data_IF_546952478498
#
_entry.id   IF_546952478498
#
_cell.length_a   1.000
_cell.length_b   1.000
_cell.length_c   1.000
_cell.angle_alpha   90.00
_cell.angle_beta   90.00
_cell.angle_gamma   90.00
#
_symmetry.space_group_name_H-M   'P 1'
#
loop_
_entity.id
_entity.type
_entity.pdbx_description
1 polymer ?
#
# COMPACT_ATOMS: atom_id res chain seq x y z
N UNK A 1 4.27 6.70 -15.60
CA UNK A 1 3.45 5.71 -15.16
C UNK A 1 3.89 4.44 -14.81
N UNK A 2 3.81 4.28 -13.59
CA UNK A 2 4.41 2.75 -12.95
C UNK A 2 3.25 1.65 -13.38
N UNK A 3 4.10 0.42 -14.03
CA UNK A 3 3.53 -0.89 -14.72
C UNK A 3 3.61 -1.81 -13.87
N UNK A 4 3.10 -2.76 -13.88
CA UNK A 4 2.85 -4.18 -13.60
C UNK A 4 4.51 -4.67 -13.93
N UNK A 5 5.59 -5.35 -13.12
CA UNK A 5 7.28 -5.89 -14.09
C UNK A 5 7.77 -4.88 -14.01
N UNK A 6 7.59 -3.71 -13.05
CA UNK A 6 9.16 -2.29 -12.67
C UNK A 6 9.34 -2.84 -11.77
N UNK A 7 9.91 -2.34 -11.49
CA UNK A 7 10.82 -1.98 -9.56
C UNK A 7 10.60 -0.53 -9.26
N UNK A 8 9.84 -0.82 -7.94
CA UNK A 8 9.19 -0.26 -7.02
C UNK A 8 10.13 1.32 -6.77
N UNK A 9 9.59 2.13 -6.78
CA UNK A 9 10.49 3.27 -6.40
C UNK A 9 10.88 3.22 -4.69
N UNK A 10 12.02 3.37 -4.73
CA UNK A 10 12.58 3.25 -3.25
C UNK A 10 11.83 4.59 -2.66
N UNK A 11 11.29 4.57 -1.40
CA UNK A 11 10.96 5.64 -0.26
C UNK A 11 11.52 5.59 1.12
N UNK A 12 11.90 6.79 1.47
CA UNK A 12 12.02 6.97 3.31
C UNK A 12 11.55 8.31 3.45
N UNK A 13 10.06 7.23 4.42
CA UNK A 13 9.37 8.31 5.09
C UNK A 13 9.34 7.67 6.85
N UNK A 14 8.46 8.62 7.21
CA UNK A 14 8.38 7.78 8.82
C UNK A 14 7.31 7.44 8.89
N UNK A 15 7.15 6.33 10.03
CA UNK A 15 5.80 5.62 10.56
C UNK A 15 5.03 6.30 11.39
N UNK A 16 3.68 5.98 11.51
CA UNK A 16 3.30 6.49 12.97
C UNK A 16 3.63 6.65 13.75
N UNK A 17 4.79 5.94 14.57
CA UNK A 17 5.58 5.89 15.68
C UNK A 17 6.79 7.08 15.46
N UNK A 18 6.80 8.07 14.29
CA UNK A 18 8.15 8.93 13.91
C UNK A 18 8.98 8.11 13.41
N UNK A 19 9.35 6.69 13.14
CA UNK A 19 10.59 5.52 12.52
C UNK A 19 10.63 5.57 11.54
N UNK A 20 11.81 5.91 10.64
CA UNK A 20 12.01 6.03 9.15
C UNK A 20 12.16 4.69 8.86
N UNK A 21 10.98 4.53 7.37
CA UNK A 21 10.75 3.49 6.92
C UNK A 21 11.49 3.48 5.53
N UNK A 22 11.95 2.54 5.17
CA UNK A 22 12.56 2.04 3.70
C UNK A 22 11.82 0.98 2.70
N UNK A 23 11.86 1.39 1.62
CA UNK A 23 11.84 0.14 0.75
C UNK A 23 12.54 -1.00 0.77
N UNK A 24 14.00 -0.14 0.72
CA UNK A 24 15.07 -1.31 0.34
C UNK A 24 15.33 -2.14 2.40
N UNK A 25 14.87 -1.93 3.10
CA UNK A 25 14.37 -2.19 4.72
C UNK A 25 13.51 -3.35 4.22
N UNK A 26 12.79 -3.16 3.48
CA UNK A 26 11.63 -4.42 3.50
C UNK A 26 12.11 -5.50 2.43
N UNK A 27 13.03 -6.00 2.11
CA UNK A 27 13.53 -6.75 0.92
C UNK A 27 13.46 -8.07 2.04
N UNK A 28 13.08 -9.01 0.79
CA UNK A 28 13.07 -10.68 1.48
C UNK A 28 11.53 -10.52 1.85
N UNK A 29 10.65 -9.38 1.92
CA UNK A 29 9.17 -9.07 2.34
C UNK A 29 8.59 -9.10 1.29
N UNK A 30 6.88 -9.93 0.76
CA UNK A 30 5.52 -9.04 -0.04
C UNK A 30 5.74 -7.66 0.60
N UNK A 31 5.51 -6.77 -0.15
CA UNK A 31 4.54 -5.52 0.59
C UNK A 31 3.79 -4.84 -0.17
N UNK A 32 2.58 -4.59 0.58
CA UNK A 32 1.59 -3.65 0.14
C UNK A 32 1.40 -2.49 0.75
N UNK A 33 1.20 -1.72 -0.17
CA UNK A 33 1.14 -0.08 -0.45
C UNK A 33 -0.22 0.05 -0.42
N UNK A 34 -1.21 0.67 0.60
CA UNK A 34 -1.92 1.31 -0.32
C UNK A 34 -2.23 2.68 0.17
N UNK A 35 -2.64 3.61 -0.96
CA UNK A 35 -2.50 4.84 -1.13
C UNK A 35 -3.98 5.22 -1.06
N UNK A 36 -4.14 5.98 0.46
CA UNK A 36 -5.40 6.73 0.70
C UNK A 36 -5.77 8.22 0.56
N UNK A 37 -6.83 8.84 0.43
CA UNK A 37 -6.95 10.52 0.21
C UNK A 37 -6.10 11.20 1.69
N UNK A 38 -7.12 10.36 2.77
CA UNK A 38 -6.81 11.43 4.21
C UNK A 38 -7.55 10.16 5.56
N UNK A 39 -6.60 10.40 6.94
CA UNK A 39 -6.62 9.64 7.95
C UNK A 39 -8.75 10.02 7.97
N UNK A 40 -8.83 9.09 8.71
CA UNK A 40 -10.43 9.34 9.55
C UNK A 40 -11.69 9.40 8.35
N UNK A 41 -11.66 9.64 7.23
CA UNK A 41 -13.07 9.29 6.58
C UNK A 41 -13.29 8.09 6.47
N UNK A 42 -14.79 8.05 5.77
CA UNK A 42 -15.69 6.71 5.74
C UNK A 42 -15.29 5.94 5.00
N UNK A 43 -14.11 5.85 3.52
CA UNK A 43 -13.59 5.09 2.64
C UNK A 43 -12.59 4.61 3.02
N UNK A 44 -11.86 5.97 3.93
CA UNK A 44 -10.56 5.44 4.36
C UNK A 44 -10.54 4.78 5.11
N UNK A 45 -11.15 4.90 6.27
CA UNK A 45 -11.76 3.68 7.95
C UNK A 45 -12.01 2.60 7.14
N UNK A 46 -12.94 2.37 6.52
CA UNK A 46 -13.07 0.55 6.00
C UNK A 46 -12.64 -0.04 5.33
N UNK A 47 -11.64 0.79 4.12
CA UNK A 47 -10.64 -0.23 3.55
C UNK A 47 -9.46 -0.67 4.83
N UNK A 48 -8.97 0.34 5.43
CA UNK A 48 -8.32 0.22 6.57
C UNK A 48 -8.56 -0.69 7.77
N UNK A 49 -9.60 -0.99 7.93
CA UNK A 49 -10.53 -2.04 9.09
C UNK A 49 -10.40 -2.76 8.15
N UNK A 50 -10.63 -3.37 6.57
CA UNK A 50 -11.11 -4.44 6.01
C UNK A 50 -9.19 -4.98 5.96
N UNK A 51 -8.41 -3.94 5.76
CA UNK A 51 -6.98 -4.70 6.28
C UNK A 51 -6.18 -4.91 7.62
N UNK A 52 -7.00 -4.56 8.72
CA UNK A 52 -7.05 -4.62 9.55
C UNK A 52 -7.36 -6.00 10.02
N UNK A 53 -8.49 -6.63 9.69
CA UNK A 53 -8.88 -7.71 10.37
C UNK A 53 -8.87 -8.76 9.20
N UNK A 54 -7.79 -8.88 8.02
CA UNK A 54 -7.33 -9.89 7.10
C UNK A 54 -5.88 -9.47 7.59
N UNK A 55 -5.06 -8.87 8.11
CA UNK A 55 -3.41 -8.90 8.45
C UNK A 55 -2.88 -10.11 8.72
N UNK A 56 -3.74 -10.80 9.86
CA UNK A 56 -3.05 -12.42 10.19
C UNK A 56 -2.71 -13.24 8.68
N UNK A 57 -3.70 -13.44 8.22
CA UNK A 57 -3.77 -14.15 6.90
C UNK A 57 -2.69 -13.81 5.82
N UNK A 58 -2.67 -12.10 5.77
CA UNK A 58 -1.80 -11.61 4.60
C UNK A 58 -0.43 -12.33 5.53
N UNK A 59 0.20 -11.70 6.73
CA UNK A 59 1.16 -12.16 7.64
C UNK A 59 1.51 -13.28 6.78
N UNK A 60 0.86 -14.71 7.34
CA UNK A 60 1.24 -15.86 6.86
C UNK A 60 1.94 -15.99 5.19
N UNK A 61 1.39 -15.28 4.56
CA UNK A 61 2.22 -15.32 3.10
C UNK A 61 3.49 -14.87 3.19
N UNK A 62 3.60 -14.54 4.22
CA UNK A 62 4.73 -13.49 4.00
C UNK A 62 4.74 -11.98 3.75
N UNK A 63 3.51 -11.34 3.50
CA UNK A 63 3.42 -9.97 3.42
C UNK A 63 3.36 -9.15 4.76
N UNK A 64 4.13 -7.60 4.25
CA UNK A 64 3.55 -6.63 5.12
C UNK A 64 2.81 -5.67 4.80
N UNK A 65 2.04 -4.87 5.39
CA UNK A 65 1.15 -3.69 4.61
C UNK A 65 1.68 -2.42 5.65
N UNK A 66 1.33 -1.85 4.77
CA UNK A 66 1.59 -0.14 4.66
C UNK A 66 0.42 0.80 4.15
N UNK A 67 -0.50 1.57 5.18
CA UNK A 67 -0.99 2.66 4.42
C UNK A 67 0.01 3.48 4.55
N UNK A 68 -0.20 4.64 3.28
CA UNK A 68 0.08 5.85 3.43
C UNK A 68 -0.61 6.82 2.64
N UNK A 69 -0.42 8.18 3.29
CA UNK A 69 -1.46 9.00 3.01
C UNK A 69 -0.57 10.61 2.77
N UNK A 70 -0.92 11.86 2.74
CA UNK A 70 -0.16 12.95 3.35
C UNK A 70 -0.09 13.74 4.63
N UNK A 71 -1.14 12.67 5.12
CA UNK A 71 -1.36 12.66 6.69
C UNK A 71 0.10 13.16 7.43
N UNK A 72 0.19 13.59 8.22
CA UNK A 72 0.78 13.52 9.26
C UNK A 72 1.16 12.34 10.36
N UNK A 73 2.47 12.23 11.35
CA UNK A 73 2.66 11.40 11.80
C UNK A 73 1.55 11.36 13.08
N UNK A 74 1.75 13.03 13.64
CA UNK A 74 0.48 12.86 14.22
C UNK A 74 -0.99 12.30 14.35
N UNK A 75 -1.60 12.43 13.09
CA UNK A 75 -2.30 12.18 12.23
C UNK A 75 -3.08 10.62 12.33
N UNK A 76 -1.98 9.89 11.73
CA UNK A 76 -1.52 8.76 11.94
C UNK A 76 -1.79 7.82 13.16
N UNK A 77 -1.32 8.32 14.11
CA UNK A 77 -0.78 7.89 15.49
C UNK A 77 -2.64 8.06 15.94
N UNK A 78 -3.38 9.04 15.70
CA UNK A 78 -5.11 9.07 16.03
C UNK A 78 -5.63 7.97 15.31
N UNK A 79 -4.96 8.26 14.21
CA UNK A 79 -5.82 6.82 13.37
C UNK A 79 -5.96 6.25 13.98
N UNK A 80 -4.64 5.11 13.81
CA UNK A 80 -4.41 3.70 14.40
C UNK A 80 -4.59 3.79 15.78
N UNK A 81 -4.90 4.54 16.62
CA UNK A 81 -5.51 4.00 17.63
C UNK A 81 -7.21 4.34 17.79
N UNK A 82 -7.41 5.30 17.17
CA UNK A 82 -8.90 5.05 17.17
C UNK A 82 -9.46 3.66 16.72
N UNK A 83 -8.88 3.12 15.43
CA UNK A 83 -9.54 2.13 15.27
C UNK A 83 -9.02 0.61 15.56
N UNK A 84 -8.17 0.72 16.60
CA UNK A 84 -6.94 -0.46 16.41
C UNK A 84 -6.48 -1.25 15.45
N UNK A 85 -5.69 -0.14 14.90
CA UNK A 85 -5.42 -1.11 13.73
C UNK A 85 -3.93 -1.42 13.85
N UNK A 86 -3.59 -2.84 13.27
CA UNK A 86 -2.16 -3.40 13.73
C UNK A 86 -1.57 -3.61 12.75
N UNK A 87 -1.48 -2.45 11.67
CA UNK A 87 -0.17 -2.31 10.89
C UNK A 87 0.20 -0.93 10.50
N UNK A 88 1.58 -0.77 10.11
CA UNK A 88 1.96 0.58 10.29
C UNK A 88 1.35 1.98 9.36
N UNK A 89 1.65 2.85 9.15
CA UNK A 89 1.25 4.40 8.75
C UNK A 89 2.34 4.89 8.35
N UNK A 90 2.60 5.48 6.90
CA UNK A 90 3.18 6.12 6.73
C UNK A 90 3.02 7.34 6.25
N UNK A 91 3.47 8.14 6.49
CA UNK A 91 3.54 9.65 6.59
C UNK A 91 4.12 10.59 5.46
N UNK A 92 3.35 10.80 4.78
CA UNK A 92 4.23 11.74 3.20
C UNK A 92 3.30 12.79 3.41
N UNK A 93 4.09 13.94 4.24
CA UNK A 93 3.23 15.64 4.52
C UNK A 93 3.85 15.81 2.91
N UNK A 94 4.88 15.92 2.65
CA UNK A 94 5.49 16.58 1.05
C UNK A 94 5.34 15.98 0.03
N UNK A 95 4.44 15.05 -0.05
CA UNK A 95 4.05 14.56 -1.25
C UNK A 95 4.84 13.67 -2.38
N UNK A 96 5.94 13.52 -1.47
CA UNK A 96 7.02 12.90 -2.27
C UNK A 96 6.45 11.48 -2.83
N UNK A 97 6.64 10.77 -1.59
CA UNK A 97 5.69 9.37 -2.46
C UNK A 97 5.08 9.37 -3.41
N UNK A 98 3.65 10.00 -2.99
CA UNK A 98 3.14 9.69 -3.86
C UNK A 98 2.85 10.35 -4.87
N UNK A 99 3.96 11.17 -4.67
CA UNK A 99 4.07 11.62 -6.76
C UNK A 99 5.10 10.30 -7.18
N UNK A 100 5.82 10.12 -6.50
CA UNK A 100 6.73 8.83 -7.31
C UNK A 100 6.40 7.73 -7.97
N UNK A 101 5.28 7.17 -6.83
CA UNK A 101 3.94 6.77 -6.88
C UNK A 101 2.97 6.92 -8.38
N UNK A 102 3.10 7.93 -8.55
CA UNK A 102 1.81 8.13 -9.79
C UNK A 102 0.28 8.55 -9.32
N UNK A 103 0.62 8.64 -7.95
CA UNK A 103 -1.63 8.48 -7.19
C UNK A 103 -1.69 9.82 -6.67
N UNK A 104 -0.77 10.81 -6.94
CA UNK A 104 -1.05 12.30 -6.90
C UNK A 104 -1.75 12.86 -8.28
N UNK A 105 -2.76 12.86 -8.33
CA UNK A 105 -4.09 13.38 -9.51
C UNK A 105 -4.91 14.56 -9.23
N UNK A 106 -5.06 14.83 -10.43
CA UNK A 106 -6.01 16.03 -10.39
C UNK A 106 -7.20 15.33 -10.92
N UNK A 107 -8.38 16.15 -9.67
CA UNK A 107 -9.44 15.40 -9.32
C UNK A 107 -10.42 16.49 -9.64
N UNK A 108 -11.38 16.45 -10.28
CA UNK A 108 -12.65 17.31 -10.36
C UNK A 108 -14.04 16.79 -9.42
N UNK A 109 -14.65 18.13 -8.75
CA UNK A 109 -15.75 18.19 -7.94
C UNK A 109 -16.42 19.28 -7.86
N UNK A 110 -17.76 19.40 -8.29
CA UNK A 110 -18.73 20.54 -8.35
C UNK A 110 -18.09 21.27 -9.16
N UNK A 111 -17.48 21.03 -10.59
CA UNK A 111 -17.10 22.05 -11.50
C UNK A 111 -15.37 22.56 -10.92
N UNK A 112 -15.09 22.49 -9.80
CA UNK A 112 -13.60 22.43 -9.37
C UNK A 112 -12.71 21.56 -9.44
N UNK A 113 -11.09 21.52 -9.81
CA UNK A 113 -10.62 20.74 -9.99
C UNK A 113 -9.45 21.11 -8.61
N UNK A 114 -9.26 20.12 -8.32
CA UNK A 114 -7.67 19.92 -6.76
C UNK A 114 -6.88 18.62 -7.00
N UNK A 115 -6.17 19.07 -6.70
CA UNK A 115 -5.48 17.95 -6.62
C UNK A 115 -5.53 16.99 -5.38
N UNK A 116 -5.46 15.42 -5.62
CA UNK A 116 -5.39 14.50 -4.41
C UNK A 116 -5.14 12.90 -4.35
N UNK A 117 -5.32 12.06 -3.98
CA UNK A 117 -5.19 10.77 -4.31
C UNK A 117 -5.85 9.82 -4.63
N UNK A 118 -5.53 9.38 -6.01
CA UNK A 118 -6.28 8.14 -6.00
C UNK A 118 -5.80 7.04 -5.80
N UNK A 119 -6.76 6.56 -5.30
CA UNK A 119 -6.73 5.54 -4.33
C UNK A 119 -6.19 4.16 -5.35
N UNK A 120 -5.27 3.81 -4.69
CA UNK A 120 -3.93 3.00 -5.83
C UNK A 120 -3.32 2.27 -4.30
N UNK A 121 -3.58 0.75 -4.63
CA UNK A 121 -2.59 -0.08 -3.73
C UNK A 121 -1.50 -0.96 -4.61
N UNK A 122 -0.87 -1.13 -4.21
CA UNK A 122 0.86 -1.73 -5.04
C UNK A 122 0.91 -3.02 -4.19
N UNK A 123 1.14 -4.57 -5.11
CA UNK A 123 1.71 -5.36 -4.25
C UNK A 123 3.41 -5.52 -4.92
N UNK A 124 4.23 -5.52 -4.28
CA UNK A 124 5.62 -5.42 -4.42
C UNK A 124 5.92 -6.91 -3.97
N UNK A 125 7.09 -7.23 -4.76
CA UNK A 125 7.83 -8.98 -4.26
C UNK A 125 8.88 -8.60 -3.57
N UNK A 126 9.22 -9.91 -3.15
CA UNK A 126 10.46 -9.81 -2.76
C UNK A 126 11.62 -9.51 -3.28
N UNK A 127 12.22 -8.97 -4.55
CA UNK A 127 13.03 -8.26 -5.07
C UNK A 127 12.84 -6.69 -5.01
N UNK A 128 11.48 -6.32 -4.80
CA UNK A 128 11.22 -5.18 -5.08
C UNK A 128 10.82 -5.05 -6.36
N UNK A 129 10.22 -5.45 -6.66
CA UNK A 129 9.52 -5.15 -8.34
C UNK A 129 7.64 -4.97 -8.44
N UNK A 130 7.08 -4.46 -8.60
CA UNK A 130 5.34 -4.23 -8.53
C UNK A 130 5.12 -5.33 -9.34
N UNK A 131 4.47 -6.53 -8.99
CA UNK A 131 3.51 -7.34 -9.54
C UNK A 131 2.29 -7.37 -9.82
N UNK A 132 1.37 -6.69 -8.80
CA UNK A 132 -0.15 -6.09 -9.05
C UNK A 132 0.05 -4.58 -9.09
N UNK A 133 -0.97 -3.97 -9.68
CA UNK A 133 -1.55 -2.78 -9.31
C UNK A 133 -2.89 -2.57 -9.30
N UNK A 134 -3.51 -2.25 -8.44
CA UNK A 134 -5.26 -1.76 -8.49
C UNK A 134 -5.42 -0.28 -7.92
N UNK A 135 -5.79 0.28 -9.30
CA UNK A 135 -5.99 1.99 -9.57
C UNK A 135 -7.25 2.26 -9.16
N UNK A 136 -7.68 3.75 -8.74
CA UNK A 136 -9.24 3.39 -8.34
C UNK A 136 -10.01 2.77 -7.69
N UNK A 137 -9.45 2.26 -7.02
CA UNK A 137 -9.60 1.03 -5.72
C UNK A 137 -11.42 1.65 -5.21
N UNK A 138 -12.07 0.81 -5.25
CA UNK A 138 -13.44 0.26 -4.33
C UNK A 138 -12.87 -0.64 -3.57
N UNK A 139 -13.56 0.23 -2.65
CA UNK A 139 -13.00 -0.84 -0.74
C UNK A 139 -13.26 -1.56 -0.41
N UNK A 140 -14.77 -1.97 -1.14
CA UNK A 140 -16.07 -3.22 -1.19
C UNK A 140 -15.01 -4.90 -1.61
N UNK A 141 -14.69 -4.95 -0.82
CA UNK A 141 -14.04 -6.52 -0.82
C UNK A 141 -12.33 -6.50 -1.65
N UNK A 142 -11.86 -5.15 -1.46
CA UNK A 142 -10.54 -4.89 -2.37
C UNK A 142 -9.33 -5.63 -0.99
N UNK A 143 -9.19 -5.72 0.40
CA UNK A 143 -8.77 -6.86 1.14
C UNK A 143 -8.38 -8.07 0.46
N UNK A 144 -9.75 -8.24 0.14
CA UNK A 144 -9.71 -9.73 -0.01
C UNK A 144 -9.30 -10.42 -1.39
N UNK A 145 -8.98 -9.23 -2.12
CA UNK A 145 -8.62 -9.25 -3.27
C UNK A 145 -7.06 -9.57 -3.41
N UNK A 146 -6.24 -8.85 -2.57
CA UNK A 146 -5.10 -8.37 -2.20
C UNK A 146 -4.51 -9.97 -1.29
N UNK A 147 -5.34 -9.78 -0.76
CA UNK A 147 -4.93 -11.48 0.02
C UNK A 147 -4.44 -12.45 -1.01
N UNK A 148 -5.76 -12.92 -2.15
CA UNK A 148 -5.88 -13.29 -2.98
C UNK A 148 -4.40 -13.56 -4.08
N UNK A 149 -3.89 -12.23 -4.12
CA UNK A 149 -2.66 -11.85 -5.08
C UNK A 149 -1.51 -12.11 -4.23
N UNK A 150 -1.39 -12.01 -2.97
CA UNK A 150 -0.17 -12.15 -1.89
C UNK A 150 -0.11 -13.85 -1.87
N UNK A 151 -1.17 -14.20 -1.75
CA UNK A 151 -1.08 -15.67 -2.15
C UNK A 151 -0.82 -16.48 -3.06
N UNK A 152 -1.13 -15.81 -4.27
CA UNK A 152 -0.79 -16.04 -5.72
C UNK A 152 0.94 -16.08 -5.74
N UNK A 153 1.77 -15.24 -4.99
CA UNK A 153 3.01 -15.14 -4.84
C UNK A 153 3.72 -16.09 -4.18
N UNK A 154 3.52 -16.96 -3.79
CA UNK A 154 4.31 -17.98 -3.33
C UNK A 154 5.40 -18.20 -3.36
N UNK A 155 5.73 -17.93 -5.15
CA UNK A 155 7.16 -18.22 -5.87
C UNK A 155 7.86 -17.59 -5.55
N UNK A 156 9.03 -17.75 -4.98
CA UNK A 156 10.16 -16.76 -5.23
C UNK A 156 10.12 -16.10 -6.43
N UNK A 157 10.37 -14.59 -6.50
CA UNK A 157 10.13 -13.55 -7.67
C UNK A 157 11.65 -14.04 -8.79
N UNK A 158 12.09 -14.95 -8.78
CA UNK A 158 13.44 -15.03 -9.48
C UNK A 158 12.93 -15.94 -10.75
N UNK A 159 12.71 -15.65 -10.83
CA UNK A 159 12.10 -16.52 -12.00
C UNK A 159 11.53 -17.22 -12.18
N UNK A 160 11.98 -17.89 -13.13
CA UNK A 160 11.05 -18.24 -13.53
C UNK A 160 11.14 -19.39 -13.02
N UNK A 161 10.76 -18.89 -12.93
CA UNK A 161 10.89 -19.95 -12.77
C UNK A 161 10.25 -20.40 -13.02
N UNK A 162 10.17 -20.63 -12.56
CA UNK A 162 10.17 -21.52 -12.60
C UNK A 162 9.55 -22.11 -12.84
N UNK A 163 9.36 -21.92 -12.83
CA UNK A 163 8.97 -22.40 -13.26
C UNK A 163 8.70 -23.24 -12.78
N UNK A 164 8.17 -23.44 -13.09
CA UNK A 164 7.90 -23.57 -12.65
C UNK A 164 7.37 -24.11 -12.75
N UNK A 165 7.08 -24.43 -12.79
CA UNK A 165 6.59 -25.02 -13.02
C UNK A 165 5.93 -25.30 -13.03
N UNK A 166 5.78 -25.82 -12.19
CA UNK A 166 5.59 -26.21 -12.18
C UNK A 166 4.85 -26.04 -12.20
N UNK A 167 5.11 -25.92 -11.93
CA UNK A 167 4.88 -25.60 -11.94
C UNK A 167 4.50 -25.86 -11.94
#
# INVERSE_FOLDING_TARGET
MLKEGQKAPDFKTPDETGKTISLSDLKGKKVVLYFYPKDDTPGCTKEACAFRDGITQIKKKGAVVYGVSPDSVGSHQKFKEKFTLNFPLLADPDKRMVQDYGVWKEKSMYGKTYMGIQRTTFLIDKSGYIRNIWRNVNVDGHATQVLAAARALNTPSSGPTFHTPSW
#
